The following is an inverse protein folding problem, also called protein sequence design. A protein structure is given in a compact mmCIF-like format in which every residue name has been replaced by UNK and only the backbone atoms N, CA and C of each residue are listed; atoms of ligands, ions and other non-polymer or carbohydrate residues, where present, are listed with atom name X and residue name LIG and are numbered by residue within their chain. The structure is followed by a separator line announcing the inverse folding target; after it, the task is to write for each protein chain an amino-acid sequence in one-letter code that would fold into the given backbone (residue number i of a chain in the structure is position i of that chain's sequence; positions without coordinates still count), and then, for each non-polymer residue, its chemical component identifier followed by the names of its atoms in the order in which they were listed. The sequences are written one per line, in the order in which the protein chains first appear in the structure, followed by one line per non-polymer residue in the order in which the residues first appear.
data_IF_435787993529
#
_entry.id   IF_435787993529
#
_cell.length_a   1.000
_cell.length_b   1.000
_cell.length_c   1.000
_cell.angle_alpha   90.00
_cell.angle_beta   90.00
_cell.angle_gamma   90.00
#
_symmetry.space_group_name_H-M   'P 1'
#
loop_
_entity.id
_entity.type
_entity.pdbx_description
1 polymer ?
#
# COMPACT_ATOMS: atom_id res chain seq x y z
N UNK A 1 -4.75 36.50 23.33
CA UNK A 1 -3.14 36.01 23.31
C UNK A 1 -3.66 34.16 23.23
N UNK A 2 -3.00 33.90 22.30
CA UNK A 2 -3.20 32.75 21.65
C UNK A 2 -2.29 31.59 22.71
N UNK A 3 -2.93 30.94 23.74
CA UNK A 3 -1.39 29.93 24.63
C UNK A 3 -1.69 28.69 23.82
N UNK A 4 -0.33 28.99 22.65
CA UNK A 4 0.06 27.34 22.51
C UNK A 4 0.45 26.03 23.48
N UNK A 5 0.17 26.02 23.63
CA UNK A 5 1.13 24.57 24.55
C UNK A 5 1.20 23.69 23.42
N UNK A 6 1.98 23.08 23.14
CA UNK A 6 2.87 22.11 22.51
C UNK A 6 3.49 20.49 23.34
N UNK A 7 2.85 20.04 23.63
CA UNK A 7 2.71 18.21 23.74
C UNK A 7 3.66 17.27 22.99
N UNK A 8 4.98 17.26 23.57
CA UNK A 8 6.38 16.12 22.46
C UNK A 8 6.56 15.18 23.84
N UNK A 9 6.79 14.24 23.38
CA UNK A 9 7.41 12.97 24.36
C UNK A 9 8.98 12.63 23.97
N UNK A 10 9.31 13.15 24.97
CA UNK A 10 11.11 13.09 25.33
C UNK A 10 11.46 11.98 25.15
N UNK A 11 12.23 11.26 24.44
CA UNK A 11 12.96 10.40 23.61
C UNK A 11 14.66 10.30 23.42
N UNK A 12 14.96 10.10 24.80
CA UNK A 12 16.44 10.06 24.89
C UNK A 12 16.59 8.40 25.76
N UNK A 13 17.13 7.36 24.94
CA UNK A 13 17.55 6.14 25.40
C UNK A 13 19.05 5.82 25.03
N UNK A 14 19.78 6.27 26.32
CA UNK A 14 21.36 5.53 26.40
C UNK A 14 21.45 4.09 26.80
N UNK A 15 22.00 3.27 26.01
CA UNK A 15 22.20 1.59 26.04
C UNK A 15 22.51 1.46 27.25
N UNK A 16 22.81 2.54 28.66
CA UNK A 16 23.68 1.91 29.81
C UNK A 16 22.78 1.81 30.84
N UNK A 17 21.12 2.15 30.58
CA UNK A 17 20.47 1.75 31.88
C UNK A 17 19.25 1.16 31.86
N UNK A 18 19.48 -0.27 31.23
CA UNK A 18 19.31 -1.32 30.96
C UNK A 18 18.53 -2.50 31.87
N UNK A 19 19.38 -2.32 33.34
CA UNK A 19 19.64 -2.83 34.40
C UNK A 19 18.77 -2.92 35.86
N UNK A 20 17.87 -1.66 35.68
CA UNK A 20 17.37 -1.03 36.90
C UNK A 20 16.06 -0.68 36.72
N UNK A 21 15.60 -1.03 35.66
CA UNK A 21 13.88 -0.42 35.10
C UNK A 21 13.08 -1.47 35.00
N UNK A 22 12.69 -2.27 36.07
CA UNK A 22 11.55 -3.25 35.92
C UNK A 22 10.46 -2.43 37.00
N UNK A 23 10.44 -1.37 36.25
CA UNK A 23 8.77 -0.81 36.76
C UNK A 23 8.27 0.54 36.41
N UNK A 24 8.93 1.39 35.14
CA UNK A 24 8.15 2.35 34.88
C UNK A 24 8.13 2.91 33.79
N UNK A 25 8.52 2.32 32.25
CA UNK A 25 8.43 2.73 31.30
C UNK A 25 7.68 3.02 30.60
N UNK A 26 6.08 2.61 30.86
CA UNK A 26 4.70 2.49 30.20
C UNK A 26 4.63 3.94 30.19
N UNK A 27 4.65 4.70 31.71
CA UNK A 27 4.27 6.24 32.18
C UNK A 27 4.29 7.54 31.00
N UNK A 28 5.35 7.59 30.42
CA UNK A 28 5.44 8.32 29.33
C UNK A 28 4.18 8.68 28.59
N UNK A 29 3.98 7.45 27.33
CA UNK A 29 2.85 6.72 26.99
C UNK A 29 1.58 7.44 27.55
N UNK A 30 1.09 7.27 28.45
CA UNK A 30 0.12 6.73 28.86
C UNK A 30 -0.54 8.41 29.13
N UNK A 31 0.52 9.09 29.83
CA UNK A 31 0.17 10.46 30.64
C UNK A 31 0.03 11.27 29.45
N UNK A 32 0.72 11.44 28.51
CA UNK A 32 0.40 12.06 27.25
C UNK A 32 -0.75 11.91 27.18
N UNK A 33 -1.42 10.87 26.97
CA UNK A 33 -2.95 10.63 26.51
C UNK A 33 -3.64 11.19 27.24
N UNK A 34 -3.23 11.30 28.36
CA UNK A 34 -4.19 11.89 29.90
C UNK A 34 -4.49 12.94 30.11
N UNK A 35 -2.78 14.04 29.49
CA UNK A 35 -2.71 15.51 29.67
C UNK A 35 -3.25 15.61 28.34
N UNK A 36 -3.89 15.05 27.16
CA UNK A 36 -4.23 15.02 25.81
C UNK A 36 -5.89 15.28 26.06
N UNK A 37 -6.14 14.48 26.85
CA UNK A 37 -7.71 13.97 26.65
C UNK A 37 -8.52 14.95 27.38
N UNK A 38 -7.87 15.33 29.53
CA UNK A 38 -7.95 16.58 29.60
C UNK A 38 -7.78 18.14 29.01
N UNK A 39 -6.97 18.73 28.01
CA UNK A 39 -6.95 19.47 27.15
C UNK A 39 -7.33 19.98 26.23
N UNK A 40 -7.39 18.28 25.16
CA UNK A 40 -8.39 18.63 23.66
C UNK A 40 -9.35 17.37 23.83
N UNK A 41 -10.08 16.69 24.47
CA UNK A 41 -10.86 15.79 24.70
C UNK A 41 -11.81 15.43 23.17
N UNK A 42 -12.26 16.33 22.26
CA UNK A 42 -12.31 15.85 20.66
C UNK A 42 -11.23 15.54 19.86
N UNK A 43 -9.83 15.55 20.13
CA UNK A 43 -8.84 14.94 19.65
C UNK A 43 -8.38 13.49 19.88
N UNK A 44 -8.77 13.44 21.18
CA UNK A 44 -8.70 11.88 21.60
C UNK A 44 -9.12 10.67 20.70
N UNK A 45 -10.46 10.69 20.50
CA UNK A 45 -10.97 9.72 19.32
C UNK A 45 -10.34 9.77 18.30
N UNK A 46 -10.22 10.71 17.75
CA UNK A 46 -9.78 10.72 16.15
C UNK A 46 -7.87 10.34 16.33
N UNK A 47 -7.18 10.38 16.97
CA UNK A 47 -5.73 10.37 17.55
C UNK A 47 -5.69 8.53 17.77
N UNK A 48 -7.14 8.12 18.65
CA UNK A 48 -6.89 6.62 18.68
C UNK A 48 -7.23 5.77 17.02
N UNK A 49 -8.19 6.36 16.70
CA UNK A 49 -9.14 5.87 15.95
C UNK A 49 -7.54 5.79 14.52
N UNK A 50 -7.50 7.17 14.08
CA UNK A 50 -5.96 7.05 13.43
C UNK A 50 -4.76 6.54 13.55
N UNK A 51 -4.25 6.09 15.11
CA UNK A 51 -3.07 5.10 15.47
C UNK A 51 -3.58 4.03 14.77
N UNK A 52 -4.63 2.98 15.33
CA UNK A 52 -5.31 2.15 14.77
C UNK A 52 -5.60 1.68 13.48
N UNK A 53 -5.89 2.81 12.26
CA UNK A 53 -5.74 2.51 11.42
C UNK A 53 -4.56 2.01 11.28
N UNK A 54 -3.08 3.17 11.09
CA UNK A 54 -2.33 2.60 10.84
C UNK A 54 -1.47 1.62 11.08
N UNK A 55 -1.95 0.93 12.47
CA UNK A 55 -1.34 0.06 12.59
C UNK A 55 -1.84 -1.48 11.99
N UNK A 56 -3.24 -1.32 11.71
CA UNK A 56 -4.19 -2.10 10.44
C UNK A 56 -3.39 -2.35 9.43
N UNK A 57 -3.13 -1.27 8.88
CA UNK A 57 -2.51 -0.85 7.30
C UNK A 57 -0.91 -1.72 7.57
N UNK A 58 -0.09 -1.10 8.42
CA UNK A 58 1.21 -1.63 8.46
C UNK A 58 1.26 -3.38 7.89
N UNK A 59 0.25 -3.54 8.83
CA UNK A 59 0.14 -4.98 9.00
C UNK A 59 -0.44 -5.56 7.57
N UNK A 60 -1.25 -5.11 6.90
CA UNK A 60 -1.63 -5.34 5.59
C UNK A 60 -0.41 -4.93 4.42
N UNK A 61 0.70 -3.81 4.52
CA UNK A 61 1.55 -3.57 4.04
C UNK A 61 2.77 -5.01 3.94
N UNK A 62 2.99 -5.48 5.35
CA UNK A 62 3.51 -6.18 5.26
C UNK A 62 3.70 -7.51 4.65
N UNK A 63 2.47 -8.30 4.63
CA UNK A 63 1.78 -8.70 4.10
C UNK A 63 1.77 -9.07 2.53
N UNK A 64 1.60 -7.97 1.96
CA UNK A 64 1.92 -7.13 0.82
C UNK A 64 3.24 -7.64 0.06
N UNK A 65 4.02 -6.96 0.88
CA UNK A 65 5.78 -6.43 0.47
C UNK A 65 6.32 -8.12 0.55
N UNK A 66 6.28 -8.53 1.51
CA UNK A 66 6.98 -10.02 1.56
C UNK A 66 6.60 -11.40 1.23
N UNK A 67 5.04 -10.92 -0.09
CA UNK A 67 4.43 -12.05 0.00
C UNK A 67 4.10 -13.20 0.74
N UNK A 68 4.21 -12.99 2.59
CA UNK A 68 4.07 -13.91 3.49
C UNK A 68 2.86 -14.34 3.46
N UNK A 69 2.68 -15.34 3.97
CA UNK A 69 1.09 -16.18 4.10
C UNK A 69 0.53 -15.93 5.64
N UNK A 70 1.12 -15.36 6.68
CA UNK A 70 1.04 -14.93 7.96
C UNK A 70 1.90 -13.85 8.16
N UNK A 71 1.35 -12.52 8.73
CA UNK A 71 2.23 -11.32 9.82
C UNK A 71 1.67 -11.65 10.85
N UNK A 72 3.03 -11.43 11.65
CA UNK A 72 2.47 -10.83 13.37
C UNK A 72 2.45 -9.54 13.83
N UNK A 73 1.67 -9.70 14.48
CA UNK A 73 1.85 -7.87 14.98
C UNK A 73 1.31 -7.94 16.34
N UNK A 74 2.78 -7.18 17.18
CA UNK A 74 2.11 -7.11 18.35
C UNK A 74 1.58 -5.73 18.44
N UNK A 75 0.60 -6.24 19.35
CA UNK A 75 -0.67 -5.01 19.62
C UNK A 75 -0.90 -4.93 21.01
N UNK A 76 -0.67 -3.63 21.77
CA UNK A 76 -1.51 -3.50 22.95
C UNK A 76 -2.73 -3.18 23.01
N UNK A 77 -3.14 -3.90 24.38
CA UNK A 77 -4.49 -4.28 24.35
C UNK A 77 -5.41 -3.49 24.26
N UNK A 78 -5.55 -1.80 24.38
CA UNK A 78 -6.17 -0.77 24.19
C UNK A 78 -6.58 -0.40 22.13
N UNK A 79 -5.87 -0.85 21.73
CA UNK A 79 -5.61 -0.90 20.24
C UNK A 79 -6.39 -2.10 19.77
N UNK A 80 -6.34 -3.27 20.38
CA UNK A 80 -6.92 -4.51 19.39
C UNK A 80 -8.24 -4.49 19.07
N UNK A 81 -9.22 -3.53 19.44
CA UNK A 81 -10.45 -4.20 18.85
C UNK A 81 -10.56 -2.83 18.02
N UNK A 82 -9.80 -1.66 17.77
CA UNK A 82 -9.60 -0.55 16.44
C UNK A 82 -8.98 -1.46 15.75
N UNK A 83 -7.90 -1.80 16.05
CA UNK A 83 -6.80 -2.55 14.86
C UNK A 83 -7.65 -3.66 13.89
N UNK A 84 -8.42 -4.39 14.82
CA UNK A 84 -9.36 -5.59 14.09
C UNK A 84 -10.43 -4.92 13.40
N UNK A 85 -10.70 -4.17 13.76
CA UNK A 85 -12.42 -3.37 13.11
C UNK A 85 -11.83 -2.62 11.83
N UNK A 86 -10.44 -2.24 11.83
CA UNK A 86 -9.74 -1.42 10.66
C UNK A 86 -9.35 -2.34 9.90
N UNK A 87 -8.80 -3.96 10.25
CA UNK A 87 -8.59 -4.72 9.03
C UNK A 87 -9.60 -5.65 8.44
N UNK A 88 -10.81 -5.54 9.64
CA UNK A 88 -11.91 -6.17 8.91
C UNK A 88 -12.37 -4.92 8.29
N UNK A 89 -12.86 -4.25 8.14
CA UNK A 89 -13.74 -3.09 7.37
C UNK A 89 -12.98 -2.26 6.51
N UNK A 90 -11.49 -2.91 6.36
CA UNK A 90 -11.31 -2.48 4.97
C UNK A 90 -11.00 -2.99 3.50
N UNK A 91 -12.10 -3.06 3.13
CA UNK A 91 -12.18 -3.84 1.80
C UNK A 91 -11.77 -3.32 0.30
N UNK A 92 -10.96 -2.14 0.75
CA UNK A 92 -10.13 -1.94 -0.49
C UNK A 92 -8.36 -2.34 -0.09
N UNK A 93 -7.96 -2.66 -1.47
CA UNK A 93 -6.37 -3.00 -1.63
C UNK A 93 -6.05 -1.13 -1.33
N UNK A 94 -5.44 -1.14 -0.35
CA UNK A 94 -4.60 0.26 0.15
C UNK A 94 -3.30 0.18 -0.14
N UNK A 95 -3.56 0.84 -1.57
CA UNK A 95 -2.11 1.19 -2.35
C UNK A 95 -1.54 2.67 -1.37
N UNK A 96 -0.27 2.70 -1.26
CA UNK A 96 0.16 3.74 -1.29
C UNK A 96 0.36 4.78 -1.98
N UNK A 97 0.21 4.66 -3.63
CA UNK A 97 -0.24 5.69 -4.02
C UNK A 97 -1.18 6.55 -4.13
N UNK A 98 -2.49 6.02 -3.52
CA UNK A 98 -3.47 6.90 -3.39
C UNK A 98 -3.15 7.65 -1.72
N UNK A 99 -2.73 7.95 -0.82
CA UNK A 99 -2.25 8.49 -0.10
C UNK A 99 -1.07 9.49 -0.02
N UNK A 100 -0.07 8.75 -0.77
CA UNK A 100 1.33 10.07 -0.79
C UNK A 100 1.00 10.39 -2.48
N UNK A 101 0.49 11.61 -2.75
CA UNK A 101 0.27 11.55 -4.12
C UNK A 101 1.10 11.45 -5.21
N UNK A 102 1.28 10.68 -6.12
CA UNK A 102 2.19 10.08 -6.84
C UNK A 102 1.42 10.25 -8.56
N UNK A 103 1.36 11.18 -8.87
CA UNK A 103 1.09 11.25 -10.49
C UNK A 103 1.26 10.41 -11.49
N UNK A 104 1.02 9.21 -10.95
CA UNK A 104 1.37 8.33 -12.21
C UNK A 104 -0.14 8.24 -12.78
N UNK A 105 -0.47 9.08 -13.26
CA UNK A 105 -1.45 8.94 -14.56
C UNK A 105 -1.32 7.87 -15.35
N UNK A 106 -2.28 7.54 -16.01
CA UNK A 106 -2.30 6.91 -17.21
C UNK A 106 -1.17 5.36 -17.14
N UNK A 107 -1.51 3.92 -17.17
CA UNK A 107 -2.56 2.98 -17.98
C UNK A 107 -2.83 1.76 -17.34
N UNK A 108 -3.84 1.78 -16.83
CA UNK A 108 -4.35 0.59 -17.28
C UNK A 108 -3.76 -0.75 -16.88
N UNK A 109 -4.70 -1.04 -15.64
CA UNK A 109 -4.72 -2.10 -14.62
C UNK A 109 -4.54 -3.53 -14.94
N UNK A 110 -4.05 -4.19 -14.30
CA UNK A 110 -4.51 -5.79 -14.35
C UNK A 110 -3.14 -6.25 -13.37
N UNK A 111 -3.85 -6.70 -12.53
CA UNK A 111 -3.10 -7.41 -11.37
C UNK A 111 -2.78 -8.62 -12.13
N UNK A 112 -1.91 -9.73 -11.46
CA UNK A 112 -1.34 -10.75 -11.37
C UNK A 112 -1.69 -12.23 -12.03
N UNK A 113 -1.18 -12.25 -13.15
CA UNK A 113 -1.18 -13.78 -13.58
C UNK A 113 0.29 -13.54 -14.71
N UNK A 114 1.18 -14.08 -14.46
CA UNK A 114 2.12 -14.67 -15.22
C UNK A 114 1.50 -14.94 -16.97
N UNK A 115 0.21 -15.72 -16.85
CA UNK A 115 -0.84 -15.75 -17.99
C UNK A 115 -1.14 -14.70 -18.54
N UNK A 116 -1.45 -13.36 -18.04
CA UNK A 116 -1.96 -12.20 -18.69
C UNK A 116 -0.84 -11.59 -19.78
N UNK A 117 0.73 -11.45 -19.01
CA UNK A 117 2.04 -10.87 -20.56
C UNK A 117 1.64 -11.66 -21.09
N UNK A 118 1.82 -13.43 -21.00
CA UNK A 118 2.02 -14.26 -22.16
C UNK A 118 0.85 -13.95 -23.05
N UNK A 119 -0.63 -14.31 -22.68
CA UNK A 119 -1.75 -14.00 -23.63
C UNK A 119 -1.46 -12.60 -24.34
N UNK A 120 -0.83 -11.49 -23.68
CA UNK A 120 -0.48 -10.29 -24.76
C UNK A 120 0.18 -10.07 -25.71
N UNK A 121 1.56 -10.97 -24.92
CA UNK A 121 2.79 -11.71 -26.23
C UNK A 121 1.74 -12.35 -26.96
N UNK A 122 1.15 -13.46 -26.77
CA UNK A 122 0.65 -14.29 -27.80
C UNK A 122 -0.31 -13.69 -28.56
N UNK A 123 -1.21 -12.28 -27.96
CA UNK A 123 -2.15 -12.16 -28.98
C UNK A 123 -1.76 -10.87 -29.85
N UNK A 124 -0.68 -10.35 -29.82
CA UNK A 124 0.81 -9.61 -30.43
C UNK A 124 1.47 -10.40 -31.48
N UNK A 125 1.21 -11.62 -31.43
CA UNK A 125 2.10 -12.45 -32.20
C UNK A 125 1.01 -12.68 -33.33
N UNK A 126 0.07 -13.71 -32.90
CA UNK A 126 -1.10 -13.94 -33.58
C UNK A 126 -1.19 -12.80 -35.03
N UNK A 127 -1.76 -11.98 -34.18
CA UNK A 127 -2.15 -10.37 -34.73
C UNK A 127 -0.97 -9.89 -36.09
N UNK A 128 0.40 -10.21 -35.59
CA UNK A 128 1.57 -9.94 -36.42
C UNK A 128 1.82 -10.69 -37.53
N UNK A 129 1.14 -12.19 -37.47
CA UNK A 129 1.26 -13.15 -38.16
C UNK A 129 0.11 -13.19 -39.32
N UNK A 130 -1.27 -12.48 -38.78
CA UNK A 130 -2.26 -12.62 -39.69
C UNK A 130 -1.81 -11.64 -40.65
N UNK A 131 -1.86 -10.24 -39.90
CA UNK A 131 -1.04 -9.42 -40.69
C UNK A 131 -0.22 -9.47 -41.60
N UNK A 132 1.29 -10.49 -41.51
CA UNK A 132 1.98 -10.42 -42.40
C UNK A 132 1.47 -11.30 -43.56
N UNK A 133 0.70 -12.13 -43.42
CA UNK A 133 -0.10 -13.36 -44.69
C UNK A 133 -0.61 -12.54 -45.22
N UNK A 134 -1.45 -11.52 -44.80
CA UNK A 134 -2.63 -10.39 -45.27
C UNK A 134 -1.88 -9.85 -46.26
N UNK A 135 -0.24 -9.40 -46.21
CA UNK A 135 0.52 -8.37 -46.79
C UNK A 135 1.09 -9.18 -47.86
N UNK A 136 1.34 -10.47 -47.44
CA UNK A 136 2.44 -12.01 -48.60
C UNK A 136 1.15 -12.20 -49.65
N UNK A 137 0.06 -12.30 -49.62
CA UNK A 137 -1.13 -12.48 -50.62
C UNK A 137 -1.12 -10.76 -51.72
N UNK A 138 -1.17 -10.19 -51.25
CA UNK A 138 -1.36 -9.08 -51.63
C UNK A 138 0.00 -8.65 -52.55
N UNK A 139 0.90 -9.02 -51.92
CA UNK A 139 2.67 -8.88 -52.50
C UNK A 139 2.22 -9.76 -53.33
N UNK A 140 2.05 -11.27 -53.89
CA UNK A 140 1.97 -12.17 -54.88
C UNK A 140 0.88 -11.75 -55.71
N UNK A 141 -0.16 -11.12 -55.27
CA UNK A 141 -1.05 -10.68 -56.35
C UNK A 141 -0.50 -9.77 -57.18
N UNK A 142 0.13 -8.97 -56.69
CA UNK A 142 0.74 -7.49 -57.26
C UNK A 142 2.01 -7.68 -58.12
N UNK A 143 2.86 -9.04 -57.69
CA UNK A 143 3.71 -9.40 -58.62
C UNK A 143 3.15 -10.04 -59.83
N UNK A 144 2.13 -10.91 -59.68
CA UNK A 144 1.49 -11.63 -60.86
C UNK A 144 1.02 -10.43 -61.68
N UNK A 145 0.30 -9.03 -61.62
CA UNK A 145 -0.21 -8.09 -62.02
C UNK A 145 0.79 -7.55 -62.71
N UNK A 146 1.91 -7.13 -62.34
CA UNK A 146 3.20 -6.31 -62.88
C UNK A 146 3.87 -7.63 -64.01
N UNK A 147 3.83 -9.02 -63.97
CA UNK A 147 4.68 -9.79 -64.57
C UNK A 147 3.58 -9.63 -66.08
N UNK A 148 2.06 -9.82 -66.11
CA UNK A 148 1.34 -9.80 -66.89
C UNK A 148 1.11 -8.59 -67.63
N UNK A 149 1.80 -7.64 -67.28
CA UNK A 149 1.78 -5.77 -68.20
C UNK A 149 3.18 -5.79 -69.08
N UNK A 150 3.96 -7.09 -68.99
CA UNK A 150 5.08 -7.54 -69.97
C UNK A 150 5.09 -8.29 -71.14
#
# INVERSE_FOLDING_TARGET
MAVTRVITSSSGISAAELKEQETDENSGSLQLYERLSFSYPALLMPLIHERDTYLAWSLKRSKAVNGCKTVVGVIGKGHMNGVIYALVSDSGDLRFRDLVGRGDSYNGGTGTTSNGWIQKVLKSLVRDTIIGFLLWELYEQYLMMNQNLS
#
